data_IF_631377850703
#
_entry.id   IF_631377850703
#
_cell.length_a   1.000
_cell.length_b   1.000
_cell.length_c   1.000
_cell.angle_alpha   90.00
_cell.angle_beta   90.00
_cell.angle_gamma   90.00
#
_symmetry.space_group_name_H-M   'P 1'
#
loop_
_entity.id
_entity.type
_entity.pdbx_description
1 polymer ?
#
# COMPACT_ATOMS: atom_id res chain seq x y z
N UNK A 1 25.95 3.88 -16.93
CA UNK A 1 25.58 3.20 -15.37
C UNK A 1 25.39 1.42 -15.54
N UNK A 2 26.44 1.35 -14.70
CA UNK A 2 25.97 -0.35 -14.82
C UNK A 2 26.95 -0.68 -13.02
N UNK A 3 26.44 -1.39 -12.41
CA UNK A 3 26.76 -2.12 -11.37
C UNK A 3 27.96 -3.34 -11.52
N UNK A 4 29.35 -2.26 -11.33
CA UNK A 4 30.33 -2.84 -11.54
C UNK A 4 31.01 -3.38 -10.33
N UNK A 5 30.35 -3.97 -9.21
CA UNK A 5 30.66 -4.96 -7.99
C UNK A 5 31.33 -3.66 -7.09
N UNK A 6 30.55 -2.38 -7.25
CA UNK A 6 31.07 -1.20 -6.63
C UNK A 6 31.20 -1.35 -4.47
N UNK A 7 30.09 -2.31 -4.25
CA UNK A 7 30.12 -3.28 -3.31
C UNK A 7 31.39 -4.16 -3.00
N UNK A 8 32.09 -4.38 -3.38
CA UNK A 8 33.56 -5.11 -3.46
C UNK A 8 34.41 -4.70 -2.64
N UNK A 9 34.11 -3.30 -3.42
CA UNK A 9 35.37 -2.07 -2.44
C UNK A 9 35.16 -1.17 -1.30
N UNK A 10 33.31 -1.28 -1.28
CA UNK A 10 33.25 -0.51 -0.68
C UNK A 10 31.94 -1.00 0.31
N UNK A 11 31.89 -1.35 1.39
CA UNK A 11 30.82 -1.99 2.71
C UNK A 11 30.17 -1.08 2.90
N UNK A 12 28.84 -1.50 2.17
CA UNK A 12 27.58 0.14 1.46
C UNK A 12 26.80 0.25 3.04
N UNK A 13 27.32 -0.81 4.65
CA UNK A 13 26.37 -0.74 5.87
C UNK A 13 27.64 0.12 6.74
N UNK A 14 29.16 -0.47 6.41
CA UNK A 14 30.08 0.08 7.56
C UNK A 14 31.23 0.57 6.45
N UNK A 15 31.23 0.78 5.60
CA UNK A 15 32.19 1.10 5.27
C UNK A 15 33.04 2.70 5.65
N UNK A 16 34.11 3.12 5.18
CA UNK A 16 34.76 4.37 5.84
C UNK A 16 34.73 5.13 4.60
N UNK A 17 34.00 6.54 5.55
CA UNK A 17 33.66 7.08 4.19
C UNK A 17 34.57 8.74 4.13
N UNK A 18 35.57 8.94 3.49
CA UNK A 18 36.29 10.35 3.42
C UNK A 18 35.67 11.47 3.85
N UNK A 19 36.02 12.01 4.61
CA UNK A 19 35.77 13.68 5.05
C UNK A 19 36.22 14.71 3.94
N UNK A 20 36.97 14.62 3.52
CA UNK A 20 37.69 15.53 2.15
C UNK A 20 37.75 14.28 0.92
N UNK A 21 37.70 15.29 0.01
CA UNK A 21 37.38 16.66 -0.59
C UNK A 21 36.13 16.88 -0.27
N UNK A 22 34.66 16.40 -0.16
CA UNK A 22 33.58 16.54 -0.10
C UNK A 22 33.06 15.86 1.28
N UNK A 23 33.14 16.65 1.96
CA UNK A 23 32.69 16.92 3.25
C UNK A 23 31.57 16.62 3.83
N UNK A 24 30.20 16.71 2.77
CA UNK A 24 29.02 15.79 3.08
C UNK A 24 29.07 14.25 2.84
N UNK A 25 29.79 13.68 2.01
CA UNK A 25 30.05 11.98 1.88
C UNK A 25 29.26 11.69 2.98
N UNK A 26 29.97 11.44 3.98
CA UNK A 26 29.65 10.59 5.69
C UNK A 26 28.23 10.65 5.63
N UNK A 27 27.52 12.03 5.59
CA UNK A 27 26.17 12.44 6.17
C UNK A 27 25.16 11.74 4.80
N UNK A 28 25.68 11.70 3.51
CA UNK A 28 24.74 10.96 2.43
C UNK A 28 24.87 9.36 2.94
N UNK A 29 25.65 9.16 3.22
CA UNK A 29 26.13 7.47 3.30
C UNK A 29 25.44 7.38 5.17
N UNK A 30 25.03 7.88 5.85
CA UNK A 30 24.31 7.77 7.45
C UNK A 30 23.27 7.91 6.91
N UNK A 31 22.71 8.80 6.40
CA UNK A 31 21.07 8.96 5.70
C UNK A 31 20.40 7.46 5.09
N UNK A 32 21.35 7.26 4.08
CA UNK A 32 21.05 5.76 3.31
C UNK A 32 21.13 4.23 4.37
N UNK A 33 22.35 4.58 4.86
CA UNK A 33 22.45 3.58 5.72
C UNK A 33 20.89 3.64 7.18
N UNK A 34 20.35 4.37 7.41
CA UNK A 34 19.48 4.87 8.44
C UNK A 34 18.21 3.87 7.92
N UNK A 35 18.33 4.27 6.89
CA UNK A 35 16.95 3.37 6.01
C UNK A 35 17.05 1.97 5.95
N UNK A 36 18.64 1.60 5.93
CA UNK A 36 18.72 0.13 5.32
C UNK A 36 19.06 -0.21 6.64
N UNK A 37 19.17 -0.10 8.00
CA UNK A 37 19.22 -0.86 9.39
C UNK A 37 19.19 -2.07 9.23
N UNK A 38 17.56 -3.03 8.86
CA UNK A 38 17.41 -3.89 8.71
C UNK A 38 17.90 -5.16 7.69
N UNK A 39 18.44 -4.80 7.06
CA UNK A 39 19.61 -5.12 5.73
C UNK A 39 20.56 -5.51 6.16
N UNK A 40 21.39 -6.73 5.21
CA UNK A 40 22.67 -7.14 5.48
C UNK A 40 23.27 -6.85 4.06
N UNK A 41 24.28 -7.10 4.28
CA UNK A 41 25.30 -6.34 2.74
C UNK A 41 25.21 -6.91 1.74
N UNK A 42 24.78 -8.73 2.16
CA UNK A 42 24.51 -9.31 0.82
C UNK A 42 22.94 -9.20 0.36
N UNK A 43 22.06 -8.82 1.25
CA UNK A 43 20.70 -8.26 0.20
C UNK A 43 20.61 -6.14 0.19
N UNK A 44 22.01 -5.95 0.14
CA UNK A 44 22.15 -4.90 -0.28
C UNK A 44 22.85 -4.82 -1.66
N UNK A 45 23.77 -5.90 -2.09
CA UNK A 45 24.54 -6.53 -3.00
C UNK A 45 23.02 -6.91 -3.98
N UNK A 46 22.02 -7.59 -3.56
CA UNK A 46 20.67 -8.46 -3.97
C UNK A 46 20.32 -6.78 -5.19
N UNK A 47 19.89 -5.96 -4.28
CA UNK A 47 19.13 -5.23 -4.47
C UNK A 47 19.76 -3.73 -5.38
N UNK A 48 21.09 -3.88 -5.82
CA UNK A 48 22.31 -2.91 -6.76
C UNK A 48 21.63 -3.71 -8.07
N UNK A 49 22.35 -4.98 -7.65
CA UNK A 49 22.20 -6.02 -8.86
C UNK A 49 20.70 -5.85 -9.14
N UNK A 50 19.75 -5.45 -8.71
CA UNK A 50 18.11 -5.76 -9.70
C UNK A 50 18.11 -4.41 -9.64
N UNK A 51 18.36 -3.41 -8.84
CA UNK A 51 18.16 -1.99 -9.65
C UNK A 51 19.01 -1.82 -11.39
N UNK A 52 20.20 -2.42 -11.14
CA UNK A 52 20.96 -2.90 -12.93
C UNK A 52 20.10 -3.56 -13.70
N UNK A 53 19.52 -4.45 -13.51
CA UNK A 53 18.26 -5.34 -14.11
C UNK A 53 17.46 -4.54 -14.02
N UNK A 54 16.89 -3.71 -13.45
CA UNK A 54 15.92 -2.63 -13.99
C UNK A 54 16.01 -2.07 -14.78
N UNK A 55 17.15 -1.41 -14.59
CA UNK A 55 17.63 -0.04 -15.29
C UNK A 55 17.72 -0.27 -17.18
N UNK A 56 18.39 -2.00 -17.15
CA UNK A 56 18.37 -2.92 -18.79
C UNK A 56 17.18 -3.08 -19.23
N UNK A 57 15.81 -3.31 -17.98
CA UNK A 57 15.07 -3.59 -18.97
C UNK A 57 14.32 -2.58 -19.36
N UNK A 58 14.84 -1.65 -18.28
CA UNK A 58 13.75 -0.25 -18.82
C UNK A 58 14.23 0.27 -20.05
N UNK A 59 15.50 0.30 -20.56
CA UNK A 59 16.11 1.19 -21.54
C UNK A 59 15.71 0.50 -22.52
N UNK A 60 15.71 -1.20 -22.15
CA UNK A 60 15.01 -2.11 -24.04
C UNK A 60 13.75 -2.12 -24.32
N UNK A 61 13.04 -2.00 -23.27
CA UNK A 61 11.29 -2.06 -23.17
C UNK A 61 11.35 -0.18 -24.02
N UNK A 62 12.09 0.37 -23.52
CA UNK A 62 11.72 2.34 -24.11
C UNK A 62 12.38 2.00 -25.74
N UNK A 63 13.64 1.53 -26.11
CA UNK A 63 13.60 1.27 -27.25
C UNK A 63 12.91 0.50 -28.05
N UNK A 64 12.13 -0.54 -27.53
CA UNK A 64 11.33 -1.70 -28.69
C UNK A 64 9.96 -1.02 -29.09
N UNK A 65 9.71 -0.63 -27.78
CA UNK A 65 8.58 0.38 -27.59
C UNK A 65 8.55 1.51 -28.65
N UNK A 66 9.56 2.30 -29.19
CA UNK A 66 9.98 3.06 -29.92
C UNK A 66 9.88 2.53 -31.37
N UNK A 67 10.74 1.62 -31.44
CA UNK A 67 11.25 0.69 -32.93
C UNK A 67 9.38 0.19 -32.90
N UNK A 68 8.92 -0.44 -32.09
CA UNK A 68 7.92 -0.70 -32.92
C UNK A 68 6.25 0.18 -32.91
N UNK A 69 6.74 1.50 -32.22
CA UNK A 69 5.34 3.10 -32.74
C UNK A 69 6.19 3.18 -34.10
N UNK A 70 7.05 3.29 -34.16
CA UNK A 70 7.67 3.56 -35.84
C UNK A 70 7.68 3.19 -36.81
N UNK A 71 7.26 1.47 -36.70
CA UNK A 71 7.49 0.27 -37.68
C UNK A 71 5.90 0.39 -37.93
N UNK A 72 5.32 0.68 -36.38
CA UNK A 72 3.59 0.99 -36.64
C UNK A 72 3.45 1.99 -38.34
N UNK A 73 3.83 2.71 -37.93
CA UNK A 73 3.51 4.07 -38.93
C UNK A 73 3.98 3.74 -40.11
N UNK A 74 5.06 3.27 -40.26
CA UNK A 74 5.72 2.55 -41.87
C UNK A 74 3.99 1.88 -42.37
N UNK A 75 3.92 0.69 -41.69
CA UNK A 75 2.91 -0.13 -42.35
C UNK A 75 1.40 0.23 -42.06
N UNK A 76 0.75 1.07 -41.63
CA UNK A 76 -0.19 1.85 -41.87
C UNK A 76 -0.27 3.08 -42.76
N UNK A 77 1.12 3.65 -43.16
CA UNK A 77 1.26 4.27 -44.36
C UNK A 77 0.92 3.69 -45.63
N UNK A 78 1.82 2.61 -45.96
CA UNK A 78 1.57 1.42 -47.31
C UNK A 78 0.18 1.28 -47.41
N UNK A 79 -0.99 1.07 -46.36
CA UNK A 79 -2.51 1.31 -46.65
C UNK A 79 -2.69 2.83 -47.22
N UNK A 80 -1.85 3.70 -47.62
CA UNK A 80 -2.74 5.09 -48.37
C UNK A 80 -3.13 6.11 -47.59
N UNK A 81 -2.75 5.74 -46.04
CA UNK A 81 -3.27 6.89 -44.78
C UNK A 81 -2.72 8.34 -44.76
N UNK A 82 -1.73 8.69 -44.47
CA UNK A 82 -1.14 9.96 -44.42
C UNK A 82 -2.21 11.04 -45.14
N UNK A 83 -3.12 11.83 -44.44
CA UNK A 83 -3.97 12.80 -44.53
C UNK A 83 -3.59 14.15 -44.19
N UNK A 84 -2.43 14.36 -43.12
CA UNK A 84 -2.03 15.54 -42.81
C UNK A 84 -0.25 15.85 -42.76
N UNK A 85 -0.10 16.99 -42.66
CA UNK A 85 1.26 17.70 -42.83
C UNK A 85 2.46 16.72 -41.70
N UNK A 86 1.88 16.82 -40.48
CA UNK A 86 2.32 16.36 -39.50
C UNK A 86 2.54 14.58 -39.43
N UNK A 87 1.42 13.94 -40.19
CA UNK A 87 2.02 12.57 -40.16
C UNK A 87 2.63 12.35 -41.24
N UNK A 88 2.79 13.29 -42.62
CA UNK A 88 3.98 12.70 -43.68
C UNK A 88 5.36 13.12 -42.48
N UNK A 89 5.42 14.05 -41.74
CA UNK A 89 6.93 14.56 -41.04
C UNK A 89 7.19 13.10 -40.38
N UNK A 90 6.60 12.77 -39.36
CA UNK A 90 6.29 11.52 -38.53
C UNK A 90 6.68 10.30 -39.78
N UNK A 91 6.24 9.98 -40.62
CA UNK A 91 6.26 9.20 -41.71
C UNK A 91 7.75 9.24 -42.26
N UNK A 92 8.10 10.15 -42.38
CA UNK A 92 10.02 10.71 -43.09
C UNK A 92 10.44 10.51 -41.64
N UNK A 93 10.03 10.72 -40.82
CA UNK A 93 11.09 10.04 -39.54
C UNK A 93 11.15 8.85 -39.13
N UNK A 94 9.98 8.20 -39.36
CA UNK A 94 10.38 6.56 -38.89
C UNK A 94 11.05 5.95 -40.25
N UNK A 95 10.76 6.33 -41.49
CA UNK A 95 11.77 5.98 -43.06
C UNK A 95 13.18 6.03 -42.57
N UNK A 96 13.55 6.91 -42.08
CA UNK A 96 15.39 7.32 -41.46
C UNK A 96 15.50 6.25 -40.37
N UNK A 97 14.89 5.02 -40.25
CA UNK A 97 15.01 3.98 -38.67
C UNK A 97 15.02 3.02 -39.70
N UNK A 98 14.38 2.75 -40.62
CA UNK A 98 14.23 1.49 -41.14
C UNK A 98 14.41 1.18 -42.88
N UNK A 99 15.27 0.26 -42.98
CA UNK A 99 15.69 0.01 -44.31
C UNK A 99 14.45 -1.05 -45.27
N UNK A 100 14.30 -0.68 -46.45
CA UNK A 100 13.40 -1.52 -47.00
C UNK A 100 13.94 -2.43 -47.88
N UNK A 101 13.90 -3.90 -47.28
CA UNK A 101 14.28 -5.17 -48.27
C UNK A 101 13.70 -5.82 -48.84
N UNK A 102 13.74 -6.01 -50.42
CA UNK A 102 12.77 -6.52 -51.25
C UNK A 102 13.03 -8.28 -51.08
N UNK A 103 12.09 -8.79 -50.22
CA UNK A 103 12.56 -10.54 -50.77
C UNK A 103 11.97 -11.35 -51.54
N UNK A 104 11.25 -10.98 -52.24
CA UNK A 104 10.40 -11.12 -53.53
C UNK A 104 9.23 -11.70 -53.46
N UNK A 105 8.83 -11.79 -52.17
CA UNK A 105 7.22 -11.20 -51.58
C UNK A 105 6.98 -10.27 -51.01
N UNK A 106 7.56 -9.23 -51.52
CA UNK A 106 7.36 -7.55 -50.66
C UNK A 106 8.10 -7.12 -50.00
N UNK A 107 8.05 -5.72 -50.07
CA UNK A 107 9.12 -5.09 -49.11
C UNK A 107 8.66 -5.78 -47.72
N UNK A 108 9.94 -5.43 -46.97
CA UNK A 108 10.04 -5.79 -45.38
C UNK A 108 10.74 -4.45 -44.92
N UNK A 109 10.16 -3.69 -44.00
CA UNK A 109 10.77 -3.03 -42.84
C UNK A 109 11.94 -3.64 -42.06
N UNK A 110 13.03 -3.30 -42.22
CA UNK A 110 13.94 -4.07 -41.31
C UNK A 110 14.44 -2.17 -40.71
N UNK A 111 14.91 -3.05 -39.28
CA UNK A 111 15.74 -1.57 -38.37
C UNK A 111 16.79 -1.46 -38.40
N UNK A 112 17.80 -0.19 -39.27
CA UNK A 112 18.84 0.01 -38.93
C UNK A 112 19.53 0.35 -37.48
N UNK A 113 20.31 -0.48 -37.25
CA UNK A 113 21.22 -0.47 -36.15
C UNK A 113 21.93 1.09 -35.71
N UNK A 114 22.82 1.12 -37.01
CA UNK A 114 23.29 2.20 -37.23
C UNK A 114 22.77 3.82 -37.01
N UNK A 115 21.37 3.54 -36.79
CA UNK A 115 20.40 4.83 -36.52
C UNK A 115 19.80 4.88 -35.43
N UNK A 116 20.13 4.02 -34.50
CA UNK A 116 19.24 3.54 -33.68
C UNK A 116 20.30 4.70 -32.29
N UNK A 117 21.35 5.16 -32.54
CA UNK A 117 21.96 6.38 -31.50
C UNK A 117 21.19 7.45 -31.92
N UNK A 118 20.50 7.67 -33.25
CA UNK A 118 19.53 8.93 -33.27
C UNK A 118 18.10 8.77 -32.94
N UNK A 119 17.72 7.99 -32.13
CA UNK A 119 16.65 7.78 -31.44
C UNK A 119 16.53 8.58 -30.37
N UNK A 120 15.38 9.49 -30.51
CA UNK A 120 14.69 10.54 -29.57
C UNK A 120 14.37 9.83 -28.31
N UNK A 121 15.05 9.06 -27.60
CA UNK A 121 14.43 8.19 -26.74
C UNK A 121 15.68 8.14 -25.46
N UNK A 122 15.09 7.91 -24.25
CA UNK A 122 15.44 7.86 -23.33
C UNK A 122 16.38 6.88 -22.88
N UNK A 123 17.97 6.85 -22.98
CA UNK A 123 19.02 5.82 -22.58
C UNK A 123 20.40 6.37 -21.01
N UNK A 124 20.77 5.02 -20.93
CA UNK A 124 22.08 5.51 -20.12
C UNK A 124 22.53 6.40 -20.25
N UNK A 125 23.04 7.42 -21.26
CA UNK A 125 23.73 8.24 -21.84
C UNK A 125 23.02 10.04 -21.48
N UNK A 126 21.60 9.62 -21.69
CA UNK A 126 21.38 11.54 -21.58
C UNK A 126 20.47 11.22 -20.27
N UNK A 127 19.50 10.15 -19.50
CA UNK A 127 18.71 10.08 -18.68
C UNK A 127 19.45 9.84 -17.15
N UNK A 128 19.17 10.32 -16.02
CA UNK A 128 20.00 10.24 -14.89
C UNK A 128 19.36 9.33 -14.06
N UNK A 129 19.90 7.95 -13.43
CA UNK A 129 20.19 7.22 -12.33
C UNK A 129 18.67 7.04 -11.77
N UNK A 130 18.55 8.28 -11.51
CA UNK A 130 17.29 8.44 -10.07
C UNK A 130 16.17 8.75 -11.26
N UNK A 131 16.01 9.58 -12.11
CA UNK A 131 15.06 9.49 -12.77
C UNK A 131 14.62 7.86 -13.59
N UNK A 132 15.68 7.71 -13.91
CA UNK A 132 15.52 5.71 -14.21
C UNK A 132 14.46 5.19 -13.68
N UNK A 133 15.07 5.02 -12.42
CA UNK A 133 14.67 4.54 -11.28
C UNK A 133 13.24 4.98 -11.18
N UNK A 134 13.14 6.10 -10.46
CA UNK A 134 11.51 6.83 -10.68
C UNK A 134 10.37 6.03 -11.64
N UNK A 135 10.76 6.05 -12.86
CA UNK A 135 10.47 5.41 -13.94
C UNK A 135 10.14 4.34 -14.00
N UNK A 136 11.15 2.95 -13.73
CA UNK A 136 10.88 1.78 -12.92
C UNK A 136 10.18 1.77 -12.01
N UNK A 137 10.21 2.31 -10.84
CA UNK A 137 9.19 2.38 -10.27
C UNK A 137 7.87 2.71 -9.77
N UNK A 138 7.26 3.28 -10.87
CA UNK A 138 6.05 3.06 -11.61
C UNK A 138 5.69 2.37 -12.36
N UNK A 139 6.10 1.17 -13.11
CA UNK A 139 5.71 -0.07 -13.39
C UNK A 139 5.94 -1.34 -12.59
N UNK A 140 6.81 -0.94 -11.53
CA UNK A 140 7.51 -1.91 -10.80
C UNK A 140 6.26 -3.49 -10.82
N UNK A 141 5.16 -3.47 -10.49
CA UNK A 141 4.06 -4.18 -10.36
C UNK A 141 3.93 -5.04 -11.58
N UNK A 142 3.96 -4.18 -13.06
CA UNK A 142 4.26 -4.59 -14.48
C UNK A 142 5.44 -5.26 -14.28
N UNK A 143 6.77 -5.01 -13.84
CA UNK A 143 7.99 -5.45 -14.39
C UNK A 143 8.08 -7.04 -13.43
N UNK A 144 7.96 -6.84 -12.24
CA UNK A 144 7.32 -8.13 -11.09
C UNK A 144 7.42 -9.21 -12.07
N UNK A 145 6.34 -9.40 -12.32
CA UNK A 145 6.11 -10.36 -13.09
C UNK A 145 7.44 -10.91 -14.24
N UNK A 146 7.44 -10.03 -14.72
CA UNK A 146 8.49 -10.60 -15.70
C UNK A 146 10.29 -10.94 -15.11
N UNK A 147 10.15 -10.33 -14.25
CA UNK A 147 11.66 -11.21 -13.22
C UNK A 147 11.56 -12.14 -11.98
N UNK A 148 11.88 -13.20 -12.56
CA UNK A 148 12.65 -14.07 -11.36
C UNK A 148 12.82 -13.98 -10.06
N UNK A 149 13.64 -12.64 -9.77
CA UNK A 149 14.39 -11.67 -8.96
C UNK A 149 13.22 -11.42 -7.63
N UNK A 150 12.88 -12.79 -6.79
CA UNK A 150 12.43 -12.33 -5.70
C UNK A 150 12.47 -11.21 -4.95
N UNK A 151 12.61 -9.83 -4.42
CA UNK A 151 12.78 -9.41 -3.53
C UNK A 151 11.51 -8.62 -2.97
N UNK A 152 10.88 -9.99 -2.39
CA UNK A 152 9.75 -10.31 -1.78
C UNK A 152 8.94 -8.67 -1.02
N UNK A 153 10.15 -8.47 0.03
CA UNK A 153 10.03 -7.38 0.86
C UNK A 153 10.73 -6.16 0.58
N UNK A 154 11.74 -5.87 -0.47
CA UNK A 154 12.13 -4.92 -0.79
C UNK A 154 11.18 -3.87 -0.98
N UNK A 155 11.26 -2.29 -0.22
CA UNK A 155 10.18 -1.38 -0.81
C UNK A 155 10.91 -0.10 -1.50
N UNK A 156 10.03 0.86 -1.83
CA UNK A 156 10.37 1.59 -2.85
C UNK A 156 11.71 2.63 -2.13
N UNK A 157 11.62 2.99 -1.04
CA UNK A 157 12.72 3.60 -0.23
C UNK A 157 14.08 2.94 -0.16
N UNK A 158 14.13 1.40 -0.28
CA UNK A 158 15.11 1.01 0.25
C UNK A 158 15.89 0.23 -1.62
N UNK A 159 15.39 0.70 -2.27
CA UNK A 159 16.02 1.37 -3.84
C UNK A 159 16.79 2.35 -3.73
N UNK A 160 16.36 3.10 -4.04
CA UNK A 160 16.93 4.59 -3.65
C UNK A 160 17.85 4.74 -2.92
N UNK A 161 17.86 4.13 -1.78
CA UNK A 161 18.77 4.33 -0.39
C UNK A 161 20.22 3.59 -0.90
N UNK A 162 19.87 1.88 -1.50
CA UNK A 162 21.06 1.03 -2.06
C UNK A 162 21.50 1.95 -3.09
N UNK A 163 20.74 2.14 -4.29
CA UNK A 163 21.29 3.00 -4.83
C UNK A 163 22.49 4.93 -4.91
N UNK A 164 21.90 5.37 -4.01
CA UNK A 164 22.27 6.43 -3.12
C UNK A 164 23.85 5.95 -2.13
N UNK A 165 23.72 4.68 -1.86
CA UNK A 165 25.47 4.22 -1.68
C UNK A 165 26.02 3.55 -2.85
N UNK A 166 25.70 2.90 -3.89
CA UNK A 166 26.39 3.18 -5.15
C UNK A 166 26.98 3.85 -5.50
N UNK A 167 25.96 5.01 -5.76
CA UNK A 167 26.67 6.56 -6.15
C UNK A 167 28.02 6.95 -5.31
N UNK A 168 27.37 7.00 -4.24
CA UNK A 168 28.33 7.06 -3.13
C UNK A 168 29.72 6.44 -3.49
N UNK A 169 29.68 5.47 -3.51
CA UNK A 169 30.63 4.44 -3.65
C UNK A 169 31.85 4.92 -5.04
N UNK A 170 30.72 5.48 -6.20
CA UNK A 170 31.82 5.56 -7.26
C UNK A 170 32.50 7.15 -6.79
N UNK A 171 31.70 8.04 -6.11
CA UNK A 171 32.31 9.41 -6.22
C UNK A 171 33.58 8.84 -4.92
N UNK A 172 33.49 8.07 -4.12
CA UNK A 172 34.50 7.50 -3.04
C UNK A 172 36.25 7.02 -4.14
N UNK A 173 35.67 6.67 -5.33
CA UNK A 173 36.29 5.94 -5.89
C UNK A 173 37.13 7.07 -7.01
N UNK A 174 36.07 7.58 -7.42
CA UNK A 174 37.25 9.01 -7.81
C UNK A 174 37.58 9.98 -7.49
N UNK A 175 37.46 10.20 -6.11
CA UNK A 175 38.23 10.85 -4.69
C UNK A 175 40.07 9.57 -4.63
N UNK A 176 39.38 8.82 -4.65
CA UNK A 176 41.01 7.77 -4.24
C UNK A 176 41.33 6.74 -5.23
N UNK A 177 41.42 6.64 -6.80
CA UNK A 177 41.74 5.83 -7.49
C UNK A 177 42.77 4.75 -7.24
N UNK A 178 43.52 4.90 -6.12
CA UNK A 178 44.24 3.98 -5.74
C UNK A 178 44.25 2.82 -5.15
N UNK A 179 42.97 3.01 -5.00
CA UNK A 179 42.32 1.56 -4.97
C UNK A 179 42.19 0.24 -6.08
N UNK A 180 41.85 1.11 -7.20
CA UNK A 180 42.19 0.04 -8.72
C UNK A 180 43.41 -0.57 -8.63
N UNK A 181 42.94 -1.96 -9.24
CA UNK A 181 43.91 -3.19 -9.80
C UNK A 181 45.36 -2.58 -10.32
N UNK A 182 46.53 -3.05 -9.94
CA UNK A 182 47.66 -2.52 -10.70
C UNK A 182 48.13 -2.46 -11.97
N UNK A 183 46.80 -3.88 -12.74
CA UNK A 183 46.84 -3.44 -14.44
C UNK A 183 46.32 -2.10 -14.80
N UNK A 184 45.12 -1.63 -14.34
CA UNK A 184 44.20 -0.47 -14.47
C UNK A 184 44.69 0.87 -14.51
N UNK A 185 45.79 0.92 -13.39
CA UNK A 185 46.76 2.04 -12.72
C UNK A 185 48.35 2.18 -13.89
N UNK A 186 48.09 0.59 -14.20
CA UNK A 186 49.52 0.56 -15.60
C UNK A 186 48.92 1.43 -16.83
N UNK A 187 47.69 1.10 -16.88
CA UNK A 187 46.89 1.52 -18.89
C UNK A 187 46.87 2.88 -18.46
N UNK A 188 46.13 3.44 -17.43
CA UNK A 188 46.61 5.30 -16.87
C UNK A 188 48.03 5.83 -17.07
N UNK A 189 48.74 5.32 -16.07
CA UNK A 189 50.61 5.56 -16.05
C UNK A 189 50.63 5.78 -17.77
N UNK A 190 50.46 5.03 -18.84
CA UNK A 190 50.92 4.46 -19.98
C UNK A 190 50.27 5.68 -20.79
N UNK A 191 48.96 6.04 -20.53
CA UNK A 191 48.30 6.64 -21.13
C UNK A 191 48.77 8.41 -20.89
N UNK A 192 49.30 8.40 -19.91
CA UNK A 192 49.57 10.21 -19.29
C UNK A 192 51.03 10.42 -19.85
N UNK A 193 51.86 9.14 -19.69
CA UNK A 193 53.05 9.17 -19.98
C UNK A 193 52.58 9.48 -22.07
N UNK A 194 52.02 9.08 -23.03
CA UNK A 194 51.60 9.44 -23.97
C UNK A 194 50.99 10.90 -24.21
N UNK A 195 50.30 11.04 -23.11
CA UNK A 195 49.71 12.77 -23.30
C UNK A 195 51.14 13.50 -23.05
N UNK A 196 51.90 13.22 -22.18
CA UNK A 196 52.84 13.90 -22.05
C UNK A 196 53.69 14.31 -23.14
N UNK A 197 54.28 13.04 -24.22
CA UNK A 197 55.08 12.91 -24.92
C UNK A 197 54.51 13.77 -26.07
N UNK A 198 53.35 13.82 -26.16
CA UNK A 198 52.44 14.77 -27.59
C UNK A 198 51.98 16.08 -26.69
N UNK A 199 53.04 16.66 -25.62
CA UNK A 199 53.51 18.00 -25.31
C UNK A 199 52.12 18.65 -24.52
N UNK A 200 51.31 17.48 -24.29
CA UNK A 200 50.05 18.37 -23.04
C UNK A 200 50.53 18.57 -21.76
N UNK A 201 50.25 19.37 -21.49
CA UNK A 201 50.39 19.56 -19.57
C UNK A 201 49.29 18.56 -18.74
N UNK A 202 50.20 17.55 -18.83
CA UNK A 202 49.04 16.64 -17.54
C UNK A 202 48.87 17.55 -16.27
N UNK A 203 47.73 17.65 -15.98
CA UNK A 203 47.23 17.81 -14.72
C UNK A 203 47.29 16.32 -13.98
N UNK A 204 48.51 16.97 -12.70
CA UNK A 204 49.19 15.66 -12.30
C UNK A 204 47.64 14.62 -11.32
N UNK A 205 48.08 13.50 -11.45
CA UNK A 205 47.18 12.43 -10.72
C UNK A 205 45.80 12.58 -10.28
N UNK A 206 45.09 11.92 -11.20
CA UNK A 206 44.33 10.62 -10.67
C UNK A 206 43.12 11.15 -9.71
N UNK A 207 42.68 12.73 -9.64
CA UNK A 207 41.69 12.95 -8.49
C UNK A 207 40.29 14.02 -9.57
N UNK A 208 39.42 13.02 -10.25
CA UNK A 208 38.18 13.41 -11.21
C UNK A 208 37.49 14.64 -9.98
N UNK A 209 37.81 15.40 -9.13
CA UNK A 209 36.93 15.73 -7.87
C UNK A 209 35.37 16.42 -8.61
N UNK A 210 35.14 17.11 -10.19
CA UNK A 210 34.74 17.41 -11.11
C UNK A 210 33.12 16.13 -10.82
N UNK A 211 34.00 15.00 -11.70
CA UNK A 211 32.96 13.75 -11.31
C UNK A 211 32.85 13.20 -10.16
N UNK A 212 33.63 13.30 -9.36
CA UNK A 212 33.39 12.75 -7.85
C UNK A 212 32.22 13.82 -7.34
N UNK A 213 32.35 15.12 -7.52
CA UNK A 213 31.21 16.00 -6.73
C UNK A 213 29.47 15.89 -7.67
N UNK A 214 29.86 15.38 -9.18
CA UNK A 214 28.30 15.14 -9.30
C UNK A 214 27.69 13.70 -9.05
N UNK A 215 29.22 12.48 -8.88
CA UNK A 215 28.38 11.31 -8.55
C UNK A 215 27.74 11.74 -6.77
N UNK A 216 28.59 12.38 -6.16
CA UNK A 216 27.86 12.93 -4.64
C UNK A 216 26.45 13.36 -4.90
N UNK A 217 26.30 14.68 -5.65
CA UNK A 217 25.46 15.29 -5.71
C UNK A 217 24.19 14.31 -6.31
N UNK A 218 24.45 13.39 -7.41
CA UNK A 218 23.31 12.38 -7.06
C UNK A 218 23.16 11.42 -6.40
N UNK A 219 24.13 10.97 -5.55
CA UNK A 219 24.05 10.18 -3.98
C UNK A 219 23.36 11.02 -3.20
N UNK A 220 23.21 12.49 -3.10
CA UNK A 220 22.50 13.21 -2.20
C UNK A 220 21.05 12.96 -2.75
N UNK A 221 20.70 13.54 -3.79
CA UNK A 221 19.36 13.64 -4.21
C UNK A 221 18.68 11.90 -4.32
N UNK A 222 19.22 11.25 -4.10
CA UNK A 222 18.67 9.36 -3.81
C UNK A 222 18.96 8.93 -2.48
N UNK A 223 19.67 9.53 -2.51
CA UNK A 223 19.39 9.37 -0.23
C UNK A 223 17.88 10.45 -0.01
N UNK A 224 18.01 11.50 -0.57
CA UNK A 224 16.97 12.77 -0.12
C UNK A 224 15.40 11.90 -0.71
N UNK A 225 15.24 11.68 -1.82
CA UNK A 225 14.20 10.92 -2.36
C UNK A 225 14.20 9.21 -1.57
N UNK A 226 14.42 9.11 -1.11
CA UNK A 226 14.91 7.70 -0.41
C UNK A 226 13.82 8.08 0.93
N UNK A 227 14.35 9.12 1.53
CA UNK A 227 14.10 9.44 3.12
C UNK A 227 12.49 10.26 2.49
N UNK A 228 12.40 10.86 1.66
CA UNK A 228 10.84 11.41 1.21
C UNK A 228 9.63 10.11 0.84
N UNK A 229 10.29 9.17 0.02
CA UNK A 229 9.15 7.64 -0.01
C UNK A 229 8.87 7.31 1.37
N UNK A 230 9.93 7.00 2.01
CA UNK A 230 10.21 6.32 3.55
C UNK A 230 8.95 7.14 4.27
N UNK A 231 9.03 8.88 4.32
CA UNK A 231 8.45 9.31 5.31
C UNK A 231 7.05 9.31 4.91
N UNK A 232 6.68 9.33 3.47
CA UNK A 232 5.29 8.89 2.81
C UNK A 232 4.67 7.59 2.66
N UNK A 233 5.55 6.69 3.25
CA UNK A 233 5.14 5.31 4.15
C UNK A 233 4.67 5.13 5.02
N UNK A 234 5.16 6.33 6.27
CA UNK A 234 5.32 6.00 7.42
C UNK A 234 3.63 6.74 7.72
N UNK A 235 3.49 7.91 6.82
CA UNK A 235 1.97 8.73 7.17
C UNK A 235 1.34 7.82 6.95
N UNK A 236 1.67 7.56 5.39
CA UNK A 236 0.18 6.12 4.97
C UNK A 236 -0.17 5.15 6.01
N UNK A 237 0.80 4.22 7.11
CA UNK A 237 0.52 3.68 7.93
C UNK A 237 -0.22 4.09 8.73
N UNK A 238 0.00 5.70 9.76
CA UNK A 238 -0.23 6.21 10.69
C UNK A 238 -1.68 6.64 10.12
N UNK A 239 -2.18 6.81 9.04
CA UNK A 239 -3.66 7.21 8.08
C UNK A 239 -4.46 5.70 8.82
N UNK A 240 -3.82 4.92 7.88
CA UNK A 240 -4.52 3.66 7.87
C UNK A 240 -4.72 3.35 9.24
N UNK A 241 -3.84 3.48 10.42
CA UNK A 241 -4.14 2.66 11.96
C UNK A 241 -5.46 3.80 12.12
N UNK A 242 -5.12 5.40 11.98
CA UNK A 242 -6.26 5.94 12.68
C UNK A 242 -7.62 5.64 11.65
N UNK A 243 -7.51 5.14 10.85
CA UNK A 243 -9.28 4.93 9.91
C UNK A 243 -9.22 3.94 10.54
N UNK A 244 -8.38 2.79 10.45
CA UNK A 244 -9.10 1.83 11.48
C UNK A 244 -9.67 1.90 13.21
N UNK A 245 -8.91 2.00 14.12
CA UNK A 245 -9.26 2.94 15.14
C UNK A 245 -10.74 3.35 15.64
N UNK A 246 -11.23 4.74 14.29
CA UNK A 246 -12.23 5.19 14.08
C UNK A 246 -13.43 4.44 13.48
N UNK A 247 -13.43 3.25 12.56
CA UNK A 247 -14.03 2.63 12.75
C UNK A 247 -14.58 1.62 13.58
N UNK A 248 -13.34 1.05 14.14
CA UNK A 248 -14.13 0.12 15.44
C UNK A 248 -14.76 0.78 16.06
N UNK A 249 -14.26 2.27 16.68
CA UNK A 249 -15.17 3.21 17.66
C UNK A 249 -16.03 3.51 17.18
N UNK A 250 -16.21 3.50 15.84
CA UNK A 250 -17.87 3.78 15.45
C UNK A 250 -18.62 2.19 15.49
N UNK A 251 -18.12 0.78 15.37
CA UNK A 251 -18.70 -0.04 15.36
C UNK A 251 -19.47 -0.56 17.17
N UNK A 252 -18.29 0.02 17.49
CA UNK A 252 -18.81 -0.48 18.99
C UNK A 252 -19.54 0.81 19.67
N UNK A 253 -19.94 2.01 19.50
CA UNK A 253 -21.01 2.93 19.60
C UNK A 253 -22.01 2.64 18.75
N UNK A 254 -22.69 1.80 17.48
CA UNK A 254 -23.72 1.44 17.34
C UNK A 254 -24.22 0.38 17.84
N UNK A 255 -23.17 -0.60 18.04
CA UNK A 255 -23.48 -1.79 19.11
C UNK A 255 -23.87 -1.32 20.09
N UNK A 256 -23.41 -0.65 21.40
CA UNK A 256 -23.88 0.12 22.39
C UNK A 256 -25.32 0.64 22.21
N UNK A 257 -25.46 1.38 21.03
CA UNK A 257 -26.94 2.00 21.02
C UNK A 257 -27.96 0.95 20.80
N UNK A 258 -27.79 0.08 19.48
CA UNK A 258 -28.83 -0.82 19.63
C UNK A 258 -29.24 -2.29 20.64
N UNK A 259 -27.93 -2.36 21.75
CA UNK A 259 -28.37 -2.75 22.98
C UNK A 259 -28.96 -1.83 23.99
N UNK A 260 -28.97 -0.51 24.51
CA UNK A 260 -29.53 0.57 24.65
C UNK A 260 -31.04 -0.02 24.12
N UNK A 261 -31.56 0.39 23.38
CA UNK A 261 -32.59 0.46 22.13
C UNK A 261 -33.63 -0.89 23.05
N UNK A 262 -32.63 -2.02 22.49
CA UNK A 262 -32.79 -3.35 23.16
C UNK A 262 -33.12 -3.48 24.35
N UNK A 263 -32.66 -2.78 25.32
CA UNK A 263 -33.26 -2.28 26.75
C UNK A 263 -34.11 -2.05 26.69
N UNK A 264 -34.73 -0.48 26.50
CA UNK A 264 -35.16 0.37 26.54
C UNK A 264 -36.84 -0.20 25.95
N UNK A 265 -36.61 -0.84 24.79
CA UNK A 265 -37.61 -1.97 24.31
C UNK A 265 -38.33 -3.18 25.39
N UNK A 266 -37.53 -3.89 26.20
CA UNK A 266 -37.62 -4.82 27.17
C UNK A 266 -38.35 -4.24 28.08
N UNK A 267 -37.23 -2.95 29.29
CA UNK A 267 -38.55 -2.57 29.86
C UNK A 267 -39.98 -1.59 29.69
N UNK A 268 -39.95 -1.21 28.58
CA UNK A 268 -40.93 -0.90 28.28
C UNK A 268 -42.51 -1.87 28.01
N UNK A 269 -41.56 -3.22 27.32
CA UNK A 269 -43.08 -4.46 27.14
C UNK A 269 -43.40 -4.81 28.52
N UNK A 270 -41.84 -4.67 29.35
CA UNK A 270 -42.19 -5.27 30.79
C UNK A 270 -43.20 -4.12 31.50
N UNK A 271 -43.02 -3.07 31.16
CA UNK A 271 -44.09 -2.01 32.05
C UNK A 271 -45.39 -2.06 31.60
N UNK A 272 -45.39 -2.15 30.70
CA UNK A 272 -46.98 -2.09 30.00
C UNK A 272 -47.39 -3.49 30.32
N UNK A 273 -46.86 -4.52 30.28
CA UNK A 273 -47.22 -5.80 30.89
C UNK A 273 -47.17 -6.26 32.48
N UNK A 274 -46.97 -5.63 33.39
CA UNK A 274 -47.24 -4.95 34.56
C UNK A 274 -48.09 -4.02 34.87
N UNK A 275 -48.85 -3.26 34.18
CA UNK A 275 -49.67 -2.17 33.76
C UNK A 275 -51.38 -3.05 33.01
N UNK A 276 -50.88 -4.28 32.38
CA UNK A 276 -51.87 -5.03 31.98
C UNK A 276 -52.74 -6.05 33.08
N UNK A 277 -51.42 -6.42 33.60
CA UNK A 277 -51.81 -7.80 34.66
C UNK A 277 -51.96 -6.48 35.86
N UNK A 278 -52.11 -4.93 36.41
CA UNK A 278 -52.46 -4.75 37.84
C UNK A 278 -53.72 -4.63 37.87
N UNK A 279 -55.09 -4.39 36.88
CA UNK A 279 -56.07 -4.37 37.18
C UNK A 279 -56.48 -5.89 37.19
N UNK A 280 -55.44 -7.06 36.70
CA UNK A 280 -56.31 -8.19 36.87
C UNK A 280 -55.87 -8.67 38.02
N UNK A 281 -54.49 -7.89 39.33
CA UNK A 281 -54.06 -8.34 40.16
C UNK A 281 -55.00 -7.94 41.15
N UNK A 282 -55.65 -6.81 41.20
CA UNK A 282 -56.42 -6.00 41.58
C UNK A 282 -58.17 -6.56 41.79
N UNK A 283 -58.58 -6.80 40.58
CA UNK A 283 -59.76 -7.26 40.52
C UNK A 283 -59.71 -8.69 41.41
N UNK A 284 -58.84 -9.73 41.04
CA UNK A 284 -58.71 -11.24 41.87
C UNK A 284 -58.16 -10.17 43.67
N UNK A 285 -57.58 -9.81 43.71
CA UNK A 285 -57.34 -9.39 45.43
C UNK A 285 -58.49 -8.81 45.47
N UNK A 286 -59.67 -7.88 45.60
CA UNK A 286 -61.01 -7.58 45.57
C UNK A 286 -61.70 -8.58 45.96
N UNK A 287 -61.78 -9.94 45.19
CA UNK A 287 -62.62 -11.08 44.89
C UNK A 287 -62.49 -11.83 46.38
N UNK A 288 -61.03 -12.59 46.34
CA UNK A 288 -60.25 -13.00 47.06
C UNK A 288 -60.54 -12.46 48.82
N UNK A 289 -60.42 -11.20 48.63
CA UNK A 289 -60.75 -10.46 49.88
C UNK A 289 -61.91 -10.35 50.40
N UNK A 290 -62.92 -10.18 49.54
CA UNK A 290 -64.56 -10.13 50.24
C UNK A 290 -64.81 -11.44 50.37
N UNK A 291 -64.81 -12.50 49.17
CA UNK A 291 -64.75 -13.97 49.64
C UNK A 291 -64.53 -14.32 51.07
N UNK A 292 -63.54 -14.17 51.57
CA UNK A 292 -62.80 -13.91 52.86
C UNK A 292 -63.46 -13.90 53.72
N UNK A 293 -64.33 -12.48 53.71
CA UNK A 293 -64.89 -12.10 54.60
C UNK A 293 -66.07 -13.28 55.61
N UNK A 294 -66.96 -14.25 53.85
CA UNK A 294 -67.95 -14.92 54.13
C UNK A 294 -67.76 -16.29 53.72
N UNK A 295 -66.79 -17.30 54.16
CA UNK A 295 -66.03 -17.88 52.99
C UNK A 295 -67.67 -19.15 53.23
N UNK A 296 -68.94 -19.42 53.72
CA UNK A 296 -69.69 -20.20 53.41
C UNK A 296 -70.65 -19.84 53.16
N UNK A 297 -70.97 -18.09 52.37
CA UNK A 297 -72.23 -17.47 51.95
C UNK A 297 -72.60 -18.52 50.42
N UNK A 298 -71.19 -18.99 49.62
CA UNK A 298 -71.76 -19.94 48.38
C UNK A 298 -71.23 -20.70 48.85
N UNK A 299 -71.98 -22.32 48.01
CA UNK A 299 -71.82 -23.69 48.32
C UNK A 299 -70.64 -24.31 47.69
N UNK A 300 -70.64 -23.84 46.42
CA UNK A 300 -69.26 -24.17 45.74
C UNK A 300 -68.47 -23.06 44.58
N UNK A 301 -67.76 -22.89 44.81
CA UNK A 301 -66.61 -22.07 44.11
C UNK A 301 -67.21 -21.72 42.36
N UNK A 302 -67.86 -22.24 42.01
CA UNK A 302 -68.68 -21.85 40.78
C UNK A 302 -69.72 -21.00 41.31
N UNK A 303 -70.54 -21.28 41.96
CA UNK A 303 -71.56 -20.62 42.30
C UNK A 303 -71.12 -19.04 42.86
N UNK A 304 -69.68 -19.15 43.49
CA UNK A 304 -69.13 -18.28 44.33
C UNK A 304 -68.54 -17.06 42.91
N UNK A 305 -68.46 -17.84 41.90
CA UNK A 305 -67.66 -17.48 40.77
C UNK A 305 -68.61 -16.71 39.92
N UNK A 306 -69.91 -17.41 39.81
CA UNK A 306 -70.86 -16.14 38.90
C UNK A 306 -71.30 -15.16 39.59
N UNK A 307 -71.58 -14.70 41.01
CA UNK A 307 -71.94 -14.07 41.76
C UNK A 307 -70.61 -12.80 41.67
N UNK A 308 -70.03 -12.94 42.08
CA UNK A 308 -68.60 -12.19 41.95
C UNK A 308 -68.26 -12.13 40.43
N UNK A 309 -68.38 -12.47 39.88
CA UNK A 309 -68.24 -12.27 38.28
C UNK A 309 -69.25 -10.91 37.87
N UNK A 310 -70.52 -11.40 38.32
CA UNK A 310 -71.63 -10.47 38.09
C UNK A 310 -71.59 -9.36 39.08
N UNK A 311 -70.53 -9.41 40.62
CA UNK A 311 -70.32 -8.00 41.40
C UNK A 311 -69.25 -7.21 40.72
N UNK A 312 -68.41 -7.98 40.10
CA UNK A 312 -67.04 -7.38 39.36
C UNK A 312 -67.74 -6.45 38.28
N UNK A 313 -68.47 -7.00 37.40
CA UNK A 313 -69.08 -5.88 36.12
C UNK A 313 -70.33 -5.11 36.95
N UNK A 314 -70.75 -4.93 38.18
CA UNK A 314 -71.54 -3.52 38.31
C UNK A 314 -70.30 -2.81 39.51
N UNK A 315 -68.66 -2.79 39.01
CA UNK A 315 -67.82 -2.36 39.64
C UNK A 315 -66.93 -1.95 37.86
N UNK A 316 -67.74 -2.69 36.71
CA UNK A 316 -67.11 -1.80 35.73
C UNK A 316 -65.49 -2.78 35.34
N UNK A 317 -65.81 -3.84 35.88
CA UNK A 317 -64.56 -4.95 35.67
C UNK A 317 -65.08 -6.19 35.41
N UNK A 318 -65.11 -6.23 33.89
CA UNK A 318 -65.96 -7.92 33.48
C UNK A 318 -64.65 -8.63 33.33
N UNK A 319 -65.42 -10.02 34.22
CA UNK A 319 -64.54 -11.30 33.87
C UNK A 319 -65.58 -12.44 33.54
N UNK A 320 -64.72 -13.47 33.15
CA UNK A 320 -65.73 -14.81 33.19
C UNK A 320 -65.89 -15.04 34.23
N UNK A 321 -67.01 -15.53 34.58
CA UNK A 321 -67.37 -16.34 36.02
C UNK A 321 -66.70 -17.69 35.50
N UNK A 322 -65.95 -18.82 35.32
CA UNK A 322 -64.85 -19.45 35.02
C UNK A 322 -63.30 -19.01 35.41
N UNK A 323 -63.36 -18.07 35.13
CA UNK A 323 -62.04 -16.94 35.67
C UNK A 323 -61.95 -16.71 37.15
N UNK A 324 -62.93 -16.44 37.46
CA UNK A 324 -63.30 -15.90 38.75
C UNK A 324 -63.59 -16.65 39.81
N UNK A 325 -64.11 -17.98 39.07
CA UNK A 325 -64.09 -19.39 40.27
C UNK A 325 -62.63 -19.87 40.49
N UNK A 326 -61.76 -19.86 39.07
CA UNK A 326 -60.20 -19.85 39.30
C UNK A 326 -59.44 -19.66 40.03
N UNK A 327 -59.45 -18.61 40.49
CA UNK A 327 -59.20 -17.67 41.40
C UNK A 327 -59.47 -17.72 42.89
N UNK A 328 -60.90 -18.20 43.00
CA UNK A 328 -61.36 -18.82 44.32
C UNK A 328 -60.96 -20.02 44.93
N UNK A 329 -61.13 -20.93 43.35
CA UNK A 329 -59.81 -22.49 43.73
C UNK A 329 -58.59 -22.06 44.28
N UNK A 330 -57.90 -21.51 43.65
CA UNK A 330 -56.92 -21.39 43.65
C UNK A 330 -56.09 -21.10 45.45
N UNK A 331 -57.26 -19.80 45.93
CA UNK A 331 -56.97 -18.84 47.02
C UNK A 331 -57.38 -20.03 48.07
N UNK A 332 -58.57 -21.01 48.07
CA UNK A 332 -59.14 -21.78 48.91
C UNK A 332 -58.18 -22.88 49.25
N UNK A 333 -57.29 -23.38 47.68
CA UNK A 333 -55.77 -24.55 48.02
C UNK A 333 -55.06 -23.99 48.72
N UNK A 334 -54.79 -22.65 48.32
CA UNK A 334 -53.90 -22.07 49.58
C UNK A 334 -53.77 -21.82 51.26
N UNK A 335 -55.36 -21.66 51.04
CA UNK A 335 -55.94 -21.55 52.60
C UNK A 335 -56.37 -23.24 53.72
N UNK A 336 -56.60 -23.65 52.73
CA UNK A 336 -56.34 -24.98 52.97
C UNK A 336 -58.54 -25.28 53.16
N UNK A 337 -58.89 -24.30 52.72
CA UNK A 337 -60.54 -24.14 53.08
C UNK A 337 -61.11 -25.17 51.70
N UNK A 338 -62.37 -26.27 52.13
CA UNK A 338 -62.89 -26.99 51.52
C UNK A 338 -64.24 -26.78 50.87
N UNK A 339 -64.69 -26.38 50.10
CA UNK A 339 -65.88 -25.90 49.38
C UNK A 339 -66.90 -27.36 50.16
N UNK A 340 -68.26 -27.00 50.23
CA UNK A 340 -68.96 -28.23 50.84
C UNK A 340 -69.98 -28.83 49.59
#
# INVERSE_FOLDING_TARGET
MEFWNQFEKFNPLSGDVPIYPISHLPDIAWRARTLLKNRTVEQCISIAEYIDGLFNIYFQSVKENEINRLFAILTQSELGKCKSRDEEDEYQYALYFFDSVDNGDGCKWVFNPDREVDLDIPTAGNTSEIDTLKECVSFLDELSEATEVVTDDCKPFELFAVLALWLLSDAINLINPDSINEDVSQVFANLDEMIREMGFKTIGSNINLSMAGCEALKAMDAACYAEHLHEVERIILVHRLELTKTHDEYQNEKIKQEEEDRKRKKERSAELNRQRHKKDHEAKALVINEWLKDTNKHPSAEKAGLHFSDWLKQKSMEYEPRTVSGWIRKAANEKGIRFR
#
